data_IF_011130336559
#
_entry.id   IF_011130336559
#
_cell.length_a   1.000
_cell.length_b   1.000
_cell.length_c   1.000
_cell.angle_alpha   90.00
_cell.angle_beta   90.00
_cell.angle_gamma   90.00
#
_symmetry.space_group_name_H-M   'P 1'
#
loop_
_entity.id
_entity.type
_entity.pdbx_description
1 polymer ?
#
# COMPACT_ATOMS: atom_id res chain seq x y z
N UNK A 1 -2.91 10.79 -13.68
CA UNK A 1 -4.03 11.64 -12.63
C UNK A 1 -3.71 10.66 -11.14
N UNK A 2 -3.47 9.79 -11.14
CA UNK A 2 -3.43 8.85 -9.86
C UNK A 2 -2.19 9.63 -9.02
N UNK A 3 -1.26 10.08 -9.94
CA UNK A 3 0.24 11.01 -9.34
C UNK A 3 -0.17 11.61 -9.02
N UNK A 4 -0.63 12.87 -9.57
CA UNK A 4 -1.28 14.27 -9.05
C UNK A 4 -2.33 14.36 -8.08
N UNK A 5 -2.80 13.56 -7.67
CA UNK A 5 -3.66 13.44 -6.20
C UNK A 5 -2.62 13.00 -5.22
N UNK A 6 -1.71 11.99 -5.51
CA UNK A 6 -0.66 11.74 -4.30
C UNK A 6 0.08 12.70 -4.07
N UNK A 7 0.41 13.73 -5.71
CA UNK A 7 1.20 14.98 -5.45
C UNK A 7 0.90 16.04 -4.29
N UNK A 8 -0.61 15.86 -4.23
CA UNK A 8 -1.08 16.94 -3.61
C UNK A 8 -1.02 16.65 -1.80
N UNK A 9 -1.40 15.38 -1.76
CA UNK A 9 -1.54 14.87 -0.38
C UNK A 9 -0.10 15.18 0.20
N UNK A 10 0.83 15.01 -0.90
CA UNK A 10 2.62 15.20 -0.46
C UNK A 10 2.91 17.00 0.38
N UNK A 11 2.23 17.74 -0.65
CA UNK A 11 2.42 19.31 -0.31
C UNK A 11 2.11 19.17 1.14
N UNK A 12 0.73 18.82 1.37
CA UNK A 12 -0.10 19.53 2.45
C UNK A 12 1.19 18.89 3.79
N UNK A 13 1.19 17.14 3.70
CA UNK A 13 2.07 16.98 4.45
C UNK A 13 3.54 17.35 4.94
N UNK A 14 3.95 17.90 3.62
CA UNK A 14 4.94 18.97 4.37
C UNK A 14 4.54 20.24 4.74
N UNK A 15 3.82 20.97 4.52
CA UNK A 15 3.29 21.44 5.13
C UNK A 15 2.94 21.80 6.46
N UNK A 16 2.43 20.70 7.12
CA UNK A 16 2.08 20.18 8.32
C UNK A 16 3.27 19.84 9.04
N UNK A 17 4.34 19.18 8.63
CA UNK A 17 5.45 19.16 9.35
C UNK A 17 6.40 20.46 9.21
N UNK A 18 6.78 21.31 8.19
CA UNK A 18 7.07 22.53 8.40
C UNK A 18 6.50 23.25 9.49
N UNK A 19 5.32 23.03 10.01
CA UNK A 19 4.39 23.99 10.87
C UNK A 19 5.00 22.85 12.27
N UNK A 20 5.30 21.71 12.38
CA UNK A 20 5.01 21.36 13.58
C UNK A 20 6.85 21.63 13.81
N UNK A 21 7.34 21.78 12.73
CA UNK A 21 8.96 21.87 12.97
C UNK A 21 9.53 23.05 12.94
N UNK A 22 8.93 24.33 12.69
CA UNK A 22 9.42 25.24 12.29
C UNK A 22 9.81 26.27 13.47
N UNK A 23 10.13 25.95 14.56
CA UNK A 23 11.25 26.03 15.83
C UNK A 23 12.31 25.36 15.22
N UNK A 24 12.70 23.94 14.88
CA UNK A 24 13.59 23.53 14.79
C UNK A 24 14.66 23.33 13.68
N UNK A 25 15.31 24.41 13.63
CA UNK A 25 16.25 24.93 12.22
C UNK A 25 17.81 24.48 12.25
N UNK A 26 18.32 23.63 12.90
CA UNK A 26 19.60 22.66 12.64
C UNK A 26 19.67 22.70 11.42
N UNK A 27 20.63 22.80 10.65
CA UNK A 27 21.19 21.88 9.53
C UNK A 27 21.77 20.41 9.95
N UNK A 28 21.56 19.93 9.30
CA UNK A 28 22.08 18.26 9.59
C UNK A 28 22.56 18.12 8.03
N UNK A 29 23.68 18.37 9.00
CA UNK A 29 25.06 17.88 8.14
C UNK A 29 25.15 15.94 8.06
N UNK A 30 24.31 15.71 7.12
CA UNK A 30 24.56 13.86 7.01
C UNK A 30 25.63 14.18 6.32
N UNK A 31 26.89 13.95 6.46
CA UNK A 31 28.02 13.30 5.29
C UNK A 31 28.13 11.90 5.75
N UNK A 32 27.42 11.28 4.43
CA UNK A 32 27.31 9.39 4.45
C UNK A 32 27.71 9.95 3.04
N UNK A 33 29.74 9.78 3.31
CA UNK A 33 30.18 9.45 1.68
C UNK A 33 29.76 7.76 1.52
N UNK A 34 28.83 7.35 0.58
CA UNK A 34 28.51 6.86 0.01
C UNK A 34 29.32 6.18 -1.31
N UNK A 35 30.25 5.49 -1.10
CA UNK A 35 30.75 5.47 -2.52
C UNK A 35 30.00 4.12 -3.12
N UNK A 36 29.70 4.68 -4.24
CA UNK A 36 28.65 3.34 -5.07
C UNK A 36 29.48 2.20 -6.08
N UNK A 37 29.60 1.40 -5.42
CA UNK A 37 30.91 0.00 -6.35
C UNK A 37 29.97 -0.17 -7.50
N UNK A 38 28.52 -0.48 -7.56
CA UNK A 38 27.93 -0.89 -8.46
C UNK A 38 26.53 0.08 -8.68
N UNK A 39 26.50 0.25 -10.04
CA UNK A 39 24.78 1.02 -10.78
C UNK A 39 23.91 -0.01 -11.00
N UNK A 40 24.57 -1.55 -11.42
CA UNK A 40 23.65 -2.20 -12.24
C UNK A 40 22.20 -2.72 -11.01
N UNK A 41 22.22 -3.16 -9.71
CA UNK A 41 21.03 -2.83 -8.72
C UNK A 41 20.47 -1.54 -9.08
N UNK A 42 20.47 -0.70 -9.01
CA UNK A 42 19.82 0.76 -9.29
C UNK A 42 19.16 0.56 -10.36
N UNK A 43 19.92 0.18 -12.03
CA UNK A 43 19.15 0.20 -13.02
C UNK A 43 18.49 -1.16 -13.17
N UNK A 44 18.84 -2.04 -12.38
CA UNK A 44 17.54 -3.14 -12.27
C UNK A 44 16.24 -2.90 -11.32
N UNK A 45 16.37 -2.05 -10.30
CA UNK A 45 15.28 -1.57 -9.86
C UNK A 45 14.61 -0.04 -10.84
N UNK A 46 15.42 0.51 -11.52
CA UNK A 46 14.81 1.47 -12.59
C UNK A 46 14.17 0.32 -13.94
N UNK A 47 14.28 -0.62 -14.38
CA UNK A 47 13.92 -1.71 -15.28
C UNK A 47 12.81 -2.05 -14.83
N UNK A 48 12.66 -2.87 -13.72
CA UNK A 48 11.90 -3.15 -12.87
C UNK A 48 10.11 -2.39 -12.66
N UNK A 49 10.33 -1.43 -12.41
CA UNK A 49 9.28 -0.45 -12.49
C UNK A 49 9.37 -0.22 -13.85
N UNK A 50 9.69 0.46 -14.73
CA UNK A 50 9.83 0.63 -16.10
C UNK A 50 8.98 -0.99 -16.88
N UNK A 51 9.45 -2.04 -16.57
CA UNK A 51 8.60 -3.25 -17.23
C UNK A 51 7.45 -3.42 -16.66
N UNK A 52 7.27 -3.04 -15.53
CA UNK A 52 6.26 -3.22 -14.53
C UNK A 52 4.57 -1.75 -15.17
N UNK A 53 5.51 -1.09 -15.63
CA UNK A 53 4.40 -0.04 -15.78
C UNK A 53 3.91 -0.84 -17.61
N UNK A 54 5.15 -0.88 -18.21
CA UNK A 54 4.96 -1.10 -19.71
C UNK A 54 3.85 -2.70 -19.63
N UNK A 55 4.33 -3.53 -18.76
CA UNK A 55 3.09 -4.43 -18.89
C UNK A 55 1.66 -4.46 -18.28
N UNK A 56 1.38 -2.84 -17.82
CA UNK A 56 0.41 -2.84 -17.37
C UNK A 56 -0.89 -2.36 -18.56
N UNK A 57 -0.41 -1.74 -19.56
CA UNK A 57 -0.63 -1.24 -21.01
C UNK A 57 -1.23 -2.69 -21.49
N UNK A 58 -0.85 -3.56 -21.45
CA UNK A 58 -0.59 -4.70 -22.14
C UNK A 58 -2.32 -5.49 -22.36
N UNK A 59 -2.99 -5.56 -23.00
CA UNK A 59 -4.04 -5.94 -23.27
C UNK A 59 -4.45 -7.40 -23.04
N UNK A 60 -5.51 -7.54 -22.28
CA UNK A 60 -6.10 -8.81 -21.70
C UNK A 60 -5.97 -9.38 -22.68
N UNK A 61 -5.36 -10.89 -22.76
CA UNK A 61 -5.79 -11.69 -23.75
C UNK A 61 -7.05 -13.36 -23.49
N UNK A 62 -7.94 -13.36 -24.65
CA UNK A 62 -9.42 -13.87 -24.51
C UNK A 62 -8.87 -15.33 -23.92
N UNK A 63 -7.96 -15.89 -23.22
CA UNK A 63 -7.95 -16.85 -22.36
C UNK A 63 -7.04 -17.95 -22.99
N UNK A 64 -7.15 -19.06 -22.15
CA UNK A 64 -5.82 -20.05 -21.73
C UNK A 64 -4.54 -19.97 -21.14
N UNK A 65 -3.54 -20.26 -21.98
CA UNK A 65 -2.08 -20.50 -21.10
C UNK A 65 -1.86 -18.35 -20.78
N UNK A 66 -2.23 -18.06 -22.15
CA UNK A 66 -1.84 -16.29 -22.19
C UNK A 66 -2.58 -15.98 -21.57
N UNK A 67 -3.96 -15.86 -21.09
CA UNK A 67 -4.31 -15.64 -19.88
C UNK A 67 -3.55 -15.65 -18.75
N UNK A 68 -3.21 -16.97 -18.26
CA UNK A 68 -2.25 -17.13 -16.87
C UNK A 68 -1.13 -16.40 -16.75
N UNK A 69 -0.01 -16.37 -17.88
CA UNK A 69 0.93 -15.53 -18.06
C UNK A 69 0.43 -14.27 -17.84
N UNK A 70 -0.75 -14.17 -18.20
CA UNK A 70 -0.93 -12.68 -18.20
C UNK A 70 -1.59 -11.88 -16.93
N UNK A 71 -2.12 -12.93 -15.61
CA UNK A 71 -2.25 -12.82 -14.61
C UNK A 71 -1.15 -13.02 -13.94
N UNK A 72 0.18 -13.32 -13.93
CA UNK A 72 1.08 -13.75 -13.42
C UNK A 72 2.18 -12.63 -13.87
N UNK A 73 1.98 -12.06 -14.86
CA UNK A 73 3.29 -10.95 -15.61
C UNK A 73 3.82 -10.14 -14.59
N UNK A 74 3.71 -9.35 -13.77
CA UNK A 74 3.90 -8.63 -12.61
C UNK A 74 5.11 -9.91 -11.66
N UNK A 75 4.48 -10.93 -11.12
CA UNK A 75 5.55 -11.62 -10.95
C UNK A 75 6.64 -11.88 -11.58
N UNK A 76 6.33 -12.49 -12.37
CA UNK A 76 6.90 -12.91 -13.82
C UNK A 76 8.42 -12.07 -14.08
N UNK A 77 8.04 -10.64 -13.98
CA UNK A 77 9.08 -9.83 -14.38
C UNK A 77 10.31 -9.62 -12.96
N UNK A 78 9.11 -9.33 -11.80
CA UNK A 78 9.98 -9.43 -10.40
C UNK A 78 10.82 -10.31 -10.47
N UNK A 79 10.37 -11.50 -10.40
CA UNK A 79 11.21 -12.95 -10.29
C UNK A 79 12.33 -13.20 -11.04
N UNK A 80 12.33 -12.80 -12.62
CA UNK A 80 12.92 -13.21 -13.62
C UNK A 80 14.33 -12.32 -13.36
N UNK A 81 13.78 -10.57 -13.06
CA UNK A 81 14.54 -9.46 -12.60
C UNK A 81 15.73 -10.33 -10.98
N UNK A 82 15.26 -10.87 -10.50
CA UNK A 82 15.56 -10.68 -8.99
C UNK A 82 16.39 -12.23 -9.56
N UNK A 83 16.60 -13.11 -10.27
CA UNK A 83 17.28 -14.28 -10.77
C UNK A 83 18.78 -13.53 -11.65
N UNK A 84 18.06 -12.94 -12.37
CA UNK A 84 18.78 -12.27 -13.20
C UNK A 84 20.21 -11.87 -12.49
N UNK A 85 19.69 -10.80 -11.17
CA UNK A 85 20.56 -10.17 -10.30
C UNK A 85 21.67 -11.42 -9.14
N UNK A 86 20.43 -12.02 -9.17
CA UNK A 86 21.32 -12.90 -8.52
C UNK A 86 22.57 -13.94 -9.14
N UNK A 87 22.16 -14.41 -10.08
CA UNK A 87 22.85 -15.12 -11.33
C UNK A 87 24.02 -13.65 -11.66
N UNK A 88 23.96 -12.40 -11.84
CA UNK A 88 25.49 -11.83 -12.35
C UNK A 88 25.84 -11.68 -11.06
N UNK A 89 25.84 -11.85 -10.05
CA UNK A 89 26.19 -11.74 -9.13
C UNK A 89 27.05 -12.81 -8.79
N UNK A 90 26.24 -14.05 -8.47
CA UNK A 90 26.83 -15.31 -8.23
C UNK A 90 28.33 -15.65 -9.38
N UNK A 91 28.38 -14.93 -10.37
CA UNK A 91 29.27 -15.08 -11.56
C UNK A 91 30.17 -13.89 -11.47
N UNK A 92 29.86 -13.16 -10.63
CA UNK A 92 30.94 -12.16 -10.58
C UNK A 92 31.75 -12.43 -8.99
N UNK A 93 30.97 -12.82 -8.35
CA UNK A 93 31.78 -13.36 -6.81
C UNK A 93 32.36 -14.98 -7.02
N UNK A 94 32.30 -15.33 -8.50
CA UNK A 94 32.45 -16.81 -8.35
C UNK A 94 31.76 -18.26 -7.62
N UNK A 95 31.07 -17.58 -6.91
CA UNK A 95 30.42 -18.55 -5.62
C UNK A 95 28.71 -17.97 -5.32
N UNK A 96 28.14 -19.37 -4.92
CA UNK A 96 27.23 -19.31 -4.75
C UNK A 96 25.84 -18.83 -3.49
N UNK A 97 27.22 -17.71 -2.88
CA UNK A 97 26.94 -17.25 -1.72
C UNK A 97 25.96 -16.20 -1.86
N UNK A 98 25.63 -15.49 -2.47
CA UNK A 98 24.79 -14.07 -3.02
C UNK A 98 23.96 -14.53 -3.67
N UNK A 99 23.47 -15.68 -3.89
CA UNK A 99 22.09 -16.53 -4.15
C UNK A 99 21.76 -16.99 -2.75
N UNK A 100 22.23 -17.92 -2.27
CA UNK A 100 22.21 -18.30 -0.63
C UNK A 100 21.47 -17.18 0.46
N UNK A 101 22.44 -15.68 0.01
CA UNK A 101 21.85 -14.72 0.98
C UNK A 101 20.57 -14.00 0.26
N UNK A 102 20.61 -14.13 -0.62
CA UNK A 102 19.28 -12.96 -1.10
C UNK A 102 17.78 -14.55 -0.88
N UNK A 103 18.21 -15.41 -0.61
CA UNK A 103 17.61 -16.71 -0.39
C UNK A 103 16.58 -16.23 1.22
N UNK A 104 17.68 -16.37 2.19
CA UNK A 104 17.95 -16.14 3.47
C UNK A 104 17.63 -14.35 3.72
N UNK A 105 17.60 -13.46 3.19
CA UNK A 105 17.34 -12.09 3.33
C UNK A 105 15.57 -11.89 2.79
N UNK A 106 14.49 -13.05 1.96
CA UNK A 106 13.56 -13.32 1.91
C UNK A 106 12.42 -12.93 3.20
N UNK A 107 12.18 -11.87 3.44
CA UNK A 107 10.73 -12.04 4.83
C UNK A 107 9.86 -13.38 4.22
N UNK A 108 10.54 -14.14 5.37
CA UNK A 108 8.93 -15.68 5.18
C UNK A 108 8.05 -15.56 5.62
N UNK A 109 8.16 -14.60 7.36
CA UNK A 109 7.16 -14.42 7.91
C UNK A 109 5.93 -13.53 7.16
N UNK A 110 6.15 -12.51 6.62
CA UNK A 110 4.98 -11.64 5.56
C UNK A 110 4.88 -12.71 4.09
N UNK A 111 5.45 -13.79 3.75
CA UNK A 111 5.40 -14.02 2.92
C UNK A 111 3.80 -15.26 3.34
N UNK A 112 4.74 -16.11 4.60
CA UNK A 112 3.43 -16.75 5.08
C UNK A 112 2.21 -16.45 6.01
N UNK A 113 2.12 -14.61 6.28
CA UNK A 113 1.51 -14.38 6.99
C UNK A 113 0.44 -14.07 5.73
N UNK A 114 0.70 -13.65 4.54
CA UNK A 114 0.35 -13.45 2.95
C UNK A 114 -0.71 -14.90 2.28
N UNK A 115 -0.33 -15.92 2.74
CA UNK A 115 -0.78 -16.84 2.44
C UNK A 115 -1.62 -17.54 3.51
N UNK A 116 -1.18 -17.47 4.20
CA UNK A 116 -2.48 -17.77 5.40
C UNK A 116 -3.71 -16.86 5.22
N UNK A 117 -3.49 -15.80 4.75
CA UNK A 117 -4.83 -14.53 4.62
C UNK A 117 -5.94 -14.89 3.85
N UNK A 118 -4.83 -15.52 2.52
CA UNK A 118 -5.35 -15.59 1.13
C UNK A 118 -6.93 -16.65 1.70
N UNK A 119 -6.04 -17.89 2.33
CA UNK A 119 -6.60 -18.96 2.73
C UNK A 119 -7.73 -18.65 3.91
N UNK A 120 -7.36 -17.75 4.57
CA UNK A 120 -8.45 -17.11 5.79
C UNK A 120 -9.86 -16.20 5.01
N UNK A 121 -9.29 -15.48 3.87
CA UNK A 121 -10.37 -14.72 3.35
C UNK A 121 -11.23 -15.61 2.49
N UNK A 122 -10.98 -16.50 1.74
CA UNK A 122 -11.30 -17.74 0.71
C UNK A 122 -12.25 -18.44 2.37
N UNK A 123 -12.08 -18.98 2.94
CA UNK A 123 -12.71 -19.14 4.42
C UNK A 123 -13.63 -18.44 4.74
N UNK A 124 -13.89 -17.30 5.28
CA UNK A 124 -15.06 -16.00 5.12
C UNK A 124 -15.48 -15.69 4.23
N UNK A 125 -14.88 -15.55 3.16
CA UNK A 125 -15.75 -15.85 1.85
C UNK A 125 -17.03 -16.91 1.85
N UNK A 126 -16.90 -17.56 2.03
CA UNK A 126 -17.59 -19.00 1.67
C UNK A 126 -18.73 -19.19 2.88
N UNK A 127 -18.08 -18.42 4.29
CA UNK A 127 -18.86 -18.36 5.36
C UNK A 127 -19.85 -16.89 5.44
N UNK A 128 -20.17 -16.15 4.24
CA UNK A 128 -21.03 -15.58 4.24
C UNK A 128 -20.73 -14.01 4.73
N UNK A 129 -19.32 -14.07 5.36
CA UNK A 129 -19.37 -12.67 5.98
C UNK A 129 -18.74 -11.77 5.49
N UNK A 130 -18.25 -11.56 4.05
CA UNK A 130 -18.38 -10.88 3.25
C UNK A 130 -19.18 -10.14 2.80
N UNK A 131 -20.44 -11.09 2.51
CA UNK A 131 -21.66 -10.56 2.36
C UNK A 131 -22.74 -9.99 3.17
N UNK A 132 -22.42 -10.20 4.10
CA UNK A 132 -22.95 -9.81 5.06
C UNK A 132 -22.31 -7.96 5.93
N UNK A 133 -20.90 -8.17 5.36
CA UNK A 133 -20.05 -6.78 5.78
C UNK A 133 -20.56 -5.92 4.36
N UNK A 134 -20.71 -6.32 3.37
CA UNK A 134 -21.27 -5.48 2.42
C UNK A 134 -22.49 -5.13 2.36
N UNK A 135 -23.57 -5.94 3.20
CA UNK A 135 -25.10 -5.37 3.57
C UNK A 135 -24.70 -4.51 4.59
N UNK A 136 -24.15 -4.64 5.58
CA UNK A 136 -23.72 -3.73 6.83
C UNK A 136 -23.38 -2.44 5.89
N UNK A 137 -22.10 -2.14 4.99
CA UNK A 137 -21.48 -0.73 4.85
C UNK A 137 -23.13 -0.31 3.84
N UNK A 138 -23.66 -0.82 3.19
CA UNK A 138 -24.70 -0.40 2.55
C UNK A 138 -26.03 -0.11 3.14
N UNK A 139 -26.61 -0.65 3.79
CA UNK A 139 -27.48 -0.18 5.12
C UNK A 139 -27.12 1.02 6.10
N UNK A 140 -25.68 1.33 6.20
CA UNK A 140 -25.30 2.42 6.94
C UNK A 140 -25.34 3.74 5.77
N UNK A 141 -24.67 3.41 4.45
CA UNK A 141 -24.43 4.40 3.98
C UNK A 141 -25.70 4.48 2.80
N UNK A 142 -27.04 3.85 2.14
CA UNK A 142 -27.68 3.73 1.79
C UNK A 142 -27.31 3.61 0.41
N UNK A 143 -27.70 4.37 -1.10
CA UNK A 143 -27.80 4.21 -2.14
C UNK A 143 -27.17 5.74 -2.14
N UNK A 144 -26.93 6.46 -1.52
CA UNK A 144 -25.39 7.55 -2.01
C UNK A 144 -24.22 7.09 -1.79
N UNK A 145 -24.10 7.23 -2.99
CA UNK A 145 -22.42 7.02 -3.64
C UNK A 145 -21.31 7.81 -2.55
N UNK A 146 -22.01 9.12 -2.41
CA UNK A 146 -20.92 9.81 -1.44
C UNK A 146 -20.85 9.38 -0.01
N UNK A 147 -22.18 9.31 0.48
CA UNK A 147 -22.33 8.39 1.62
C UNK A 147 -21.30 7.00 2.30
N UNK A 148 -21.07 6.38 1.02
CA UNK A 148 -20.24 5.23 0.95
C UNK A 148 -19.31 5.49 0.58
N UNK A 149 -18.51 6.32 0.11
CA UNK A 149 -17.29 6.75 0.01
C UNK A 149 -16.70 6.98 1.15
N UNK A 150 -17.67 8.27 1.77
CA UNK A 150 -16.65 9.10 2.77
C UNK A 150 -16.82 7.80 4.11
N UNK A 151 -17.78 6.73 3.91
CA UNK A 151 -17.53 5.53 5.25
C UNK A 151 -16.67 4.98 5.00
N UNK A 152 -16.33 4.53 3.62
CA UNK A 152 -15.26 3.59 3.22
C UNK A 152 -14.12 4.19 3.36
N UNK A 153 -13.84 5.47 3.32
CA UNK A 153 -12.26 6.22 3.35
C UNK A 153 -12.37 6.43 5.45
N UNK A 154 -13.37 6.91 5.75
CA UNK A 154 -13.73 6.84 7.12
C UNK A 154 -13.14 5.56 8.05
N UNK A 155 -13.82 4.19 7.58
CA UNK A 155 -13.31 3.23 8.36
C UNK A 155 -11.94 2.43 7.79
N UNK A 156 -11.71 2.81 6.71
CA UNK A 156 -10.30 2.29 5.88
C UNK A 156 -9.19 2.66 7.00
N UNK A 157 -9.49 4.48 7.05
CA UNK A 157 -8.79 5.33 7.93
C UNK A 157 -8.51 4.46 9.67
N UNK A 158 -9.37 4.40 10.29
CA UNK A 158 -9.70 3.56 11.63
C UNK A 158 -9.02 2.48 11.76
N UNK A 159 -9.17 1.78 10.90
CA UNK A 159 -9.00 0.29 11.14
C UNK A 159 -7.45 -0.01 10.37
N UNK A 160 -7.42 0.43 9.64
CA UNK A 160 -5.73 0.39 9.07
C UNK A 160 -4.59 1.11 10.28
N UNK A 161 -5.21 1.63 11.42
CA UNK A 161 -4.48 2.48 11.84
C UNK A 161 -3.78 1.47 12.74
N UNK A 162 -4.40 0.51 12.79
CA UNK A 162 -3.60 -0.89 14.20
C UNK A 162 -3.37 -1.86 13.04
N UNK A 163 -4.10 -2.15 11.75
CA UNK A 163 -4.31 -3.29 10.74
C UNK A 163 -3.02 -2.62 9.82
N UNK A 164 -2.24 -3.48 9.44
CA UNK A 164 -1.49 -3.40 8.54
C UNK A 164 -1.93 -3.14 6.98
N UNK A 165 -1.47 -2.27 5.82
CA UNK A 165 -2.46 -1.96 5.08
C UNK A 165 -2.73 -2.93 4.23
N UNK A 166 -1.83 -3.84 3.61
CA UNK A 166 -1.85 -5.12 2.68
C UNK A 166 -3.26 -6.17 3.11
N UNK A 167 -3.11 -6.94 4.59
CA UNK A 167 -4.14 -7.48 4.82
C UNK A 167 -5.25 -7.04 4.94
N UNK A 168 -5.51 -5.88 5.45
CA UNK A 168 -7.06 -5.18 5.19
C UNK A 168 -7.41 -4.97 4.00
N UNK A 169 -6.81 -4.62 3.19
CA UNK A 169 -7.21 -4.29 1.63
C UNK A 169 -7.41 -5.40 1.07
N UNK A 170 -6.70 -6.68 0.96
CA UNK A 170 -7.00 -7.63 0.62
C UNK A 170 -8.37 -8.13 1.06
N UNK A 171 -8.59 -8.12 2.54
CA UNK A 171 -9.78 -8.32 3.22
C UNK A 171 -11.29 -7.15 2.39
N UNK A 172 -11.03 -6.56 2.30
CA UNK A 172 -11.78 -5.11 2.01
C UNK A 172 -12.55 -4.93 0.54
N UNK A 173 -11.55 -5.86 -0.40
CA UNK A 173 -11.73 -5.82 -1.90
C UNK A 173 -13.14 -6.51 -2.10
N UNK A 174 -13.30 -7.88 -1.37
CA UNK A 174 -14.57 -8.30 -2.12
C UNK A 174 -15.88 -7.68 -1.38
N UNK A 175 -15.65 -7.03 -0.25
CA UNK A 175 -16.99 -6.02 0.82
C UNK A 175 -17.14 -4.88 0.03
N UNK A 176 -16.01 -4.27 -0.80
CA UNK A 176 -16.23 -3.00 -1.31
C UNK A 176 -16.85 -3.36 -2.83
N UNK A 177 -16.55 -4.56 -3.69
CA UNK A 177 -17.38 -5.18 -4.59
C UNK A 177 -19.04 -5.74 -4.38
N UNK A 178 -19.55 -6.17 -3.15
CA UNK A 178 -20.24 -6.60 -3.07
C UNK A 178 -21.01 -5.27 -2.41
N UNK A 179 -20.54 -4.23 -2.20
CA UNK A 179 -21.17 -3.45 -1.82
C UNK A 179 -21.64 -2.43 -2.95
N UNK A 180 -21.11 -2.35 -3.73
CA UNK A 180 -21.14 -1.85 -5.22
C UNK A 180 -22.06 -2.69 -6.05
N UNK A 181 -22.44 -3.86 -5.74
CA UNK A 181 -23.17 -4.74 -6.76
C UNK A 181 -24.40 -4.14 -5.85
N UNK A 182 -24.42 -3.99 -4.44
CA UNK A 182 -26.05 -3.84 -4.14
C UNK A 182 -26.62 -2.20 -4.43
N UNK A 183 -25.88 -1.25 -4.52
CA UNK A 183 -26.43 0.05 -4.99
C UNK A 183 -26.93 0.03 -6.16
N UNK A 184 -27.58 0.98 -6.40
CA UNK A 184 -28.62 1.35 -7.13
C UNK A 184 -29.69 0.26 -7.36
N UNK A 185 -30.45 0.04 -5.90
CA UNK A 185 -31.36 -1.59 -6.10
C UNK A 185 -31.15 -2.46 -6.30
N UNK A 186 -29.92 -2.73 -6.08
CA UNK A 186 -28.97 -4.00 -7.23
C UNK A 186 -28.86 -3.96 -8.61
N UNK A 187 -29.09 -2.52 -9.04
CA UNK A 187 -28.29 -2.58 -10.26
C UNK A 187 -26.74 -2.25 -10.52
N UNK A 188 -26.51 -2.02 -9.36
CA UNK A 188 -24.88 -2.22 -9.39
C UNK A 188 -24.34 -0.14 -10.00
N UNK A 189 -22.85 -0.29 -9.18
CA UNK A 189 -22.28 0.66 -9.37
C UNK A 189 -20.79 0.95 -9.74
N UNK A 190 -20.10 1.22 -10.72
CA UNK A 190 -19.11 0.69 -11.29
C UNK A 190 -17.48 1.05 -9.50
N UNK A 191 -17.02 0.19 -9.10
CA UNK A 191 -16.52 0.30 -8.22
C UNK A 191 -15.35 1.11 -7.99
N UNK A 192 -14.55 1.50 -9.06
CA UNK A 192 -13.23 2.18 -9.02
C UNK A 192 -13.13 3.06 -8.09
N UNK A 193 -14.02 4.26 -7.93
CA UNK A 193 -13.97 5.51 -6.95
C UNK A 193 -13.95 5.01 -5.89
N UNK A 194 -14.77 3.64 -5.33
CA UNK A 194 -14.40 3.05 -3.88
C UNK A 194 -13.35 2.44 -3.73
N UNK A 195 -12.59 1.70 -4.56
CA UNK A 195 -11.24 0.73 -4.50
C UNK A 195 -10.24 2.09 -4.11
N UNK A 196 -10.42 3.15 -4.78
CA UNK A 196 -9.08 4.44 -4.71
C UNK A 196 -9.70 5.09 -3.41
N UNK A 197 -10.84 5.25 -2.54
CA UNK A 197 -11.62 5.16 -1.49
C UNK A 197 -10.49 4.30 -0.55
N UNK A 198 -11.16 3.09 -0.52
CA UNK A 198 -10.45 2.05 0.29
C UNK A 198 -8.75 2.13 0.43
N UNK A 199 -7.98 2.39 -0.74
CA UNK A 199 -6.57 2.52 -0.84
C UNK A 199 -5.76 3.38 -0.48
N UNK A 200 -6.64 4.55 -0.30
CA UNK A 200 -6.45 6.14 0.23
C UNK A 200 -6.57 6.07 1.44
N UNK A 201 -7.69 5.69 1.80
CA UNK A 201 -7.81 5.58 3.40
C UNK A 201 -7.04 4.53 3.91
N UNK A 202 -7.01 3.23 3.99
CA UNK A 202 -5.53 1.99 4.13
C UNK A 202 -4.24 2.61 3.73
N UNK A 203 -3.85 3.13 3.33
CA UNK A 203 -2.60 3.57 2.84
C UNK A 203 -2.01 4.78 4.04
N UNK A 204 -2.38 5.85 3.64
CA UNK A 204 -2.83 7.19 4.40
C UNK A 204 -3.11 7.17 6.47
N UNK A 205 -3.96 5.46 6.65
CA UNK A 205 -4.75 5.16 7.71
C UNK A 205 -3.43 4.83 8.78
N UNK A 206 -2.60 3.60 8.02
CA UNK A 206 -1.49 3.54 8.51
C UNK A 206 -0.39 4.43 9.39
N UNK A 207 -0.18 5.63 8.76
CA UNK A 207 0.34 6.36 9.48
C UNK A 207 -0.55 6.78 10.62
N UNK A 208 -1.51 6.85 10.88
CA UNK A 208 -2.15 7.09 12.29
C UNK A 208 -1.49 6.85 13.34
N UNK A 209 -0.95 5.38 13.42
CA UNK A 209 -0.22 4.84 15.03
C UNK A 209 1.32 4.52 15.13
N UNK A 210 1.74 4.08 15.78
CA UNK A 210 3.19 3.43 15.32
C UNK A 210 3.35 1.95 15.13
N UNK A 211 1.91 1.63 15.12
CA UNK A 211 1.73 0.09 14.77
C UNK A 211 0.60 -0.25 13.57
N UNK A 212 0.37 0.86 13.09
CA UNK A 212 -0.65 1.14 12.27
C UNK A 212 0.07 0.42 10.61
N UNK A 213 1.37 0.34 10.48
CA UNK A 213 2.21 -0.13 9.17
C UNK A 213 3.23 -0.45 9.76
N UNK A 214 3.92 -1.37 8.99
CA UNK A 214 5.70 -2.38 9.42
C UNK A 214 6.76 -1.24 9.35
N UNK A 215 6.64 -0.64 8.16
CA UNK A 215 7.92 0.81 8.26
C UNK A 215 7.48 1.34 9.58
N UNK A 216 6.22 1.61 10.23
CA UNK A 216 6.54 2.40 11.71
C UNK A 216 7.14 1.98 12.50
N UNK A 217 7.10 0.54 12.42
CA UNK A 217 7.43 -0.39 13.92
C UNK A 217 9.11 -0.58 13.62
N UNK A 218 9.40 -0.72 12.32
CA UNK A 218 10.81 -0.79 12.11
C UNK A 218 11.67 0.60 12.25
N UNK A 219 11.20 1.60 11.75
CA UNK A 219 11.58 2.81 11.79
C UNK A 219 11.66 3.07 13.86
N UNK A 220 10.67 3.00 14.49
CA UNK A 220 10.98 2.72 15.84
C UNK A 220 11.68 2.37 16.28
N UNK A 221 11.99 0.89 15.76
CA UNK A 221 12.55 -0.74 16.46
C UNK A 221 14.64 0.34 15.83
N UNK A 222 14.43 1.07 14.95
CA UNK A 222 16.21 1.63 14.83
C UNK A 222 16.00 2.73 15.48
N UNK A 223 15.52 3.62 15.90
CA UNK A 223 15.52 5.13 16.66
C UNK A 223 15.83 3.80 17.82
N UNK A 224 15.15 3.43 18.61
CA UNK A 224 15.62 2.68 20.04
C UNK A 224 16.88 1.83 20.23
N UNK A 225 17.18 1.26 19.07
CA UNK A 225 18.64 0.75 19.19
C UNK A 225 19.79 1.69 19.21
N UNK A 226 19.40 2.99 18.42
CA UNK A 226 20.27 4.11 18.10
C UNK A 226 19.64 5.17 19.96
N UNK A 227 19.15 4.92 21.04
CA UNK A 227 19.20 5.27 22.24
C UNK A 227 17.63 6.25 22.30
N UNK A 228 17.32 6.48 21.08
CA UNK A 228 15.78 7.40 21.01
C UNK A 228 14.91 6.53 21.70
N UNK A 229 13.94 7.59 22.90
CA UNK A 229 12.84 6.75 23.15
C UNK A 229 11.39 7.29 22.17
N UNK A 230 10.94 6.75 21.30
CA UNK A 230 9.70 7.06 20.96
C UNK A 230 8.54 6.69 21.65
N UNK A 231 7.91 8.27 22.17
CA UNK A 231 6.83 7.48 22.93
C UNK A 231 5.71 7.47 21.97
N UNK A 232 4.19 6.33 22.06
CA UNK A 232 3.12 6.66 21.29
C UNK A 232 2.42 7.94 21.32
N UNK A 233 2.37 9.21 22.47
CA UNK A 233 1.47 10.34 22.19
C UNK A 233 2.80 11.24 21.30
N UNK A 234 3.91 10.89 21.57
CA UNK A 234 4.42 12.19 20.66
C UNK A 234 4.50 11.67 19.17
N UNK A 235 4.42 10.35 18.66
CA UNK A 235 4.01 9.65 17.42
C UNK A 235 2.38 10.05 17.04
N UNK A 236 1.70 9.95 17.59
CA UNK A 236 0.12 10.35 17.63
C UNK A 236 0.37 12.27 17.06
N UNK A 237 0.66 13.12 18.10
CA UNK A 237 0.96 14.41 17.87
C UNK A 237 1.37 14.48 16.54
N UNK A 238 2.25 13.58 16.12
CA UNK A 238 2.58 14.49 14.60
C UNK A 238 1.60 13.30 13.53
N UNK A 239 1.41 12.02 14.16
CA UNK A 239 1.04 11.43 12.86
C UNK A 239 -0.55 11.94 12.49
N UNK A 240 -0.85 12.06 13.72
CA UNK A 240 -3.09 12.19 13.20
C UNK A 240 -3.05 13.69 12.78
N UNK A 241 -2.46 15.02 12.70
CA UNK A 241 -2.55 16.18 12.24
C UNK A 241 -2.08 15.56 10.33
N UNK A 242 -1.03 14.39 10.43
CA UNK A 242 -0.43 14.52 9.00
C UNK A 242 -1.90 13.82 8.39
N UNK A 243 -2.10 12.68 8.93
CA UNK A 243 -2.88 11.71 8.75
C UNK A 243 -3.86 12.28 7.90
N UNK A 244 -4.77 12.77 9.06
CA UNK A 244 -6.16 13.62 8.62
C UNK A 244 -5.91 15.01 7.77
N UNK A 245 -4.97 15.74 6.81
CA UNK A 245 -4.48 17.00 6.04
C UNK A 245 -4.46 15.75 5.10
N UNK A 246 -3.54 14.67 5.04
CA UNK A 246 -3.41 14.16 3.79
C UNK A 246 -4.54 13.36 3.43
N UNK A 247 -5.99 12.44 4.54
CA UNK A 247 -6.95 11.84 3.76
C UNK A 247 -7.96 12.96 3.50
N UNK A 248 -8.13 14.09 4.38
CA UNK A 248 -9.11 14.72 3.49
C UNK A 248 -8.55 15.41 2.46
N UNK A 249 -7.36 15.91 2.13
CA UNK A 249 -6.69 16.47 0.41
C UNK A 249 -6.99 15.13 -0.40
N UNK A 250 -6.47 13.76 -0.30
CA UNK A 250 -6.37 12.47 -0.83
C UNK A 250 -7.81 12.23 -1.20
N UNK A 251 -8.93 12.07 -0.36
CA UNK A 251 -10.14 11.65 -0.46
C UNK A 251 -10.66 12.84 -1.26
N UNK A 252 -10.64 13.71 -0.60
CA UNK A 252 -11.67 15.18 -1.33
C UNK A 252 -11.21 15.56 -3.00
N UNK A 253 -9.97 15.00 -3.29
CA UNK A 253 -9.68 15.16 -4.62
C UNK A 253 -9.97 14.13 -5.41
N UNK A 254 -10.07 12.78 -5.10
CA UNK A 254 -10.20 11.41 -5.88
C UNK A 254 -11.75 11.95 -5.93
N UNK A 255 -12.80 12.29 -5.04
CA UNK A 255 -14.15 12.74 -5.32
C UNK A 255 -14.20 13.50 -6.35
N UNK A 256 -13.32 14.75 -6.56
CA UNK A 256 -13.92 16.04 -7.38
C UNK A 256 -13.30 15.28 -8.72
N UNK A 257 -12.38 14.82 -8.62
CA UNK A 257 -12.26 13.97 -10.30
C UNK A 257 -12.89 13.02 -10.55
N UNK A 258 -13.54 12.34 -9.84
CA UNK A 258 -14.06 10.56 -10.08
C UNK A 258 -15.51 10.74 -9.65
N UNK A 259 -15.66 11.53 -8.84
CA UNK A 259 -17.09 11.01 -8.01
C UNK A 259 -18.33 12.13 -8.29
N UNK A 260 -18.20 12.81 -9.63
CA UNK A 260 -19.07 13.57 -9.96
C UNK A 260 -19.56 13.31 -11.82
#
# INVERSE_FOLDING_TARGET
DDVESRGLGDVYKRQVLLWLFRDQRQPVHVTVETEVEDDVPTALLLLTVGLLIAASFLPEPSGGVLHLLYTLRSGLVCMGLCLFGAARACWRSRSLKPLAETFRALDYDTLLLLFSLFILLEGVSRAGVIDAAAQLFHSAAGDEPLHLYLLLVAASVGLSAFIDNIPYVAAMLPVVQGVAALMNGGAGIEPELFYFGLLTGATLGGNLTPIGASANIAAIGILRKNGETVRTRDFLRIGVPFTLAAVLVGAGSLWLFWGI
#
